data_IF_113942023867
#
_entry.id   IF_113942023867
#
_cell.length_a   1.000
_cell.length_b   1.000
_cell.length_c   1.000
_cell.angle_alpha   90.00
_cell.angle_beta   90.00
_cell.angle_gamma   90.00
#
_symmetry.space_group_name_H-M   'P 1'
#
loop_
_entity.id
_entity.type
_entity.pdbx_description
1 polymer ?
#
# COMPACT_ATOMS: atom_id res chain seq x y z
N UNK A 1 0.84 9.73 -9.72
CA UNK A 1 1.24 8.72 -8.83
C UNK A 1 1.48 9.13 -7.76
N UNK A 2 1.30 7.44 -7.12
CA UNK A 2 0.91 7.55 -5.09
C UNK A 2 2.40 6.78 -4.59
N UNK A 3 3.07 6.82 -3.98
CA UNK A 3 3.94 6.02 -2.93
C UNK A 3 3.52 6.12 -1.65
N UNK A 4 3.58 4.89 -1.30
CA UNK A 4 3.12 4.78 0.30
C UNK A 4 4.53 3.94 1.20
N UNK A 5 4.83 4.26 2.03
CA UNK A 5 5.71 3.85 2.59
C UNK A 5 5.74 3.62 4.00
N UNK A 6 6.40 1.97 4.72
CA UNK A 6 5.95 1.79 5.70
C UNK A 6 7.44 2.58 7.05
N UNK A 7 6.61 3.36 7.75
CA UNK A 7 7.37 4.00 8.70
C UNK A 7 7.96 2.90 10.20
N UNK A 8 9.83 3.04 10.09
CA UNK A 8 10.24 2.25 11.03
C UNK A 8 10.32 0.55 10.48
N UNK A 9 10.32 0.51 9.04
CA UNK A 9 10.03 -0.89 8.88
C UNK A 9 11.84 -2.13 9.24
N UNK A 10 12.55 -0.84 9.50
CA UNK A 10 13.83 -1.34 9.40
C UNK A 10 13.85 -1.91 10.96
N UNK A 11 13.08 -1.77 11.84
CA UNK A 11 13.15 -2.08 13.63
C UNK A 11 11.89 -3.55 12.91
N UNK A 12 10.78 -2.96 12.62
CA UNK A 12 9.79 -3.96 12.63
C UNK A 12 10.49 -5.35 11.77
N UNK A 13 11.38 -5.66 10.99
CA UNK A 13 11.85 -6.11 10.32
C UNK A 13 13.38 -6.84 11.19
N UNK A 14 13.44 -6.04 12.00
CA UNK A 14 14.96 -6.74 13.13
C UNK A 14 13.97 -7.08 14.22
N UNK A 15 12.60 -7.32 14.39
CA UNK A 15 12.22 -8.28 15.27
C UNK A 15 11.11 -9.27 14.80
N UNK A 16 10.75 -9.23 13.46
CA UNK A 16 10.33 -10.32 12.92
C UNK A 16 11.05 -11.16 12.47
N UNK A 17 10.64 -12.65 12.64
CA UNK A 17 11.17 -13.52 11.22
C UNK A 17 10.96 -13.40 9.93
N UNK A 18 11.64 -13.87 9.08
CA UNK A 18 11.84 -13.58 7.62
C UNK A 18 10.06 -13.82 7.35
N UNK A 19 9.76 -15.04 7.69
CA UNK A 19 8.30 -15.40 7.43
C UNK A 19 6.94 -14.93 7.60
N UNK A 20 7.00 -14.74 8.65
CA UNK A 20 6.33 -13.29 9.39
C UNK A 20 6.42 -12.13 9.02
N UNK A 21 7.58 -11.25 8.47
CA UNK A 21 7.94 -10.18 7.64
C UNK A 21 6.91 -10.23 6.28
N UNK A 22 7.33 -11.20 5.36
CA UNK A 22 6.70 -11.87 4.52
C UNK A 22 5.31 -11.46 4.35
N UNK A 23 4.86 -12.57 5.40
CA UNK A 23 2.82 -12.74 5.35
C UNK A 23 2.67 -11.54 5.96
N UNK A 24 3.30 -10.54 6.69
CA UNK A 24 2.73 -9.04 6.95
C UNK A 24 2.86 -8.12 5.21
N UNK A 25 3.49 -8.58 4.85
CA UNK A 25 3.49 -7.19 3.63
C UNK A 25 2.90 -7.87 2.79
N UNK A 26 2.32 -9.32 2.61
CA UNK A 26 1.66 -10.18 1.54
C UNK A 26 0.45 -9.61 1.69
N UNK A 27 -0.37 -9.58 3.07
CA UNK A 27 -1.41 -9.13 3.12
C UNK A 27 -1.62 -7.55 3.26
N UNK A 28 -0.77 -6.78 3.68
CA UNK A 28 -1.06 -5.56 3.31
C UNK A 28 -1.20 -4.94 2.05
N UNK A 29 -0.24 -5.56 1.12
CA UNK A 29 0.12 -5.09 -0.36
C UNK A 29 -1.13 -6.21 -0.74
N UNK A 30 -1.83 -6.99 -0.51
CA UNK A 30 -2.63 -7.53 -1.32
C UNK A 30 -3.99 -6.63 -1.27
N UNK A 31 -4.24 -5.84 0.08
CA UNK A 31 -5.44 -4.72 0.56
C UNK A 31 -5.01 -3.97 -0.41
N UNK A 32 -3.98 -3.29 -0.81
CA UNK A 32 -3.93 -2.04 -1.51
C UNK A 32 -3.91 -2.42 -3.06
N UNK A 33 -3.52 -4.30 -3.26
CA UNK A 33 -4.15 -4.34 -4.83
C UNK A 33 -5.49 -4.44 -4.93
N UNK A 34 -6.64 -4.56 -3.94
CA UNK A 34 -7.88 -4.52 -4.14
C UNK A 34 -8.43 -3.47 -3.63
N UNK A 35 -7.55 -2.42 -2.87
CA UNK A 35 -7.75 -0.86 -3.06
C UNK A 35 -7.53 -0.28 -4.34
N UNK A 36 -6.54 -0.79 -5.38
CA UNK A 36 -5.53 -0.07 -6.08
C UNK A 36 -6.77 -0.03 -7.28
N UNK A 37 -7.55 -1.42 -7.55
CA UNK A 37 -8.68 -1.86 -8.38
C UNK A 37 -9.69 -0.69 -8.28
N UNK A 38 -10.39 -0.43 -6.98
CA UNK A 38 -11.34 0.13 -6.97
C UNK A 38 -11.30 1.28 -7.13
N UNK A 39 -9.55 2.07 -7.03
CA UNK A 39 -9.35 3.41 -7.01
C UNK A 39 -8.81 3.65 -8.58
N UNK A 40 -9.31 2.36 -9.32
CA UNK A 40 -8.75 2.63 -10.60
C UNK A 40 -7.10 3.21 -11.02
N UNK A 41 -6.38 2.81 -9.98
CA UNK A 41 -4.70 3.15 -10.35
C UNK A 41 -4.22 1.89 -10.33
N UNK A 42 -2.85 1.11 -10.81
CA UNK A 42 -2.03 0.02 -11.06
C UNK A 42 -1.30 0.38 -10.35
N UNK A 43 -0.73 -0.53 -9.62
CA UNK A 43 0.24 -1.03 -8.90
C UNK A 43 1.47 -1.13 -10.03
N UNK A 44 2.66 0.16 -9.93
CA UNK A 44 3.65 -0.22 -10.63
C UNK A 44 4.42 -1.62 -10.73
N UNK A 45 5.53 -1.25 -8.96
CA UNK A 45 6.12 -2.37 -7.92
C UNK A 45 6.15 -2.17 -6.89
N UNK A 46 6.59 -3.25 -6.20
CA UNK A 46 6.87 -2.76 -4.70
C UNK A 46 8.62 -2.65 -4.41
N UNK A 47 9.24 -1.78 -3.56
CA UNK A 47 10.48 -1.39 -3.09
C UNK A 47 10.90 -1.32 -1.78
N UNK A 48 11.06 -2.99 -1.85
CA UNK A 48 11.09 -3.19 0.00
C UNK A 48 9.81 -3.04 0.41
N UNK A 49 10.03 -2.40 1.28
CA UNK A 49 8.35 -1.91 2.26
C UNK A 49 7.62 -0.57 1.82
N UNK A 50 7.98 -0.36 0.28
CA UNK A 50 7.37 1.02 -0.26
C UNK A 50 6.40 0.29 -1.48
N UNK A 51 5.38 1.02 -1.59
CA UNK A 51 4.17 0.62 -2.18
C UNK A 51 3.85 1.46 -3.30
N UNK A 52 3.62 1.70 -4.23
CA UNK A 52 3.88 2.80 -5.59
C UNK A 52 2.32 2.45 -6.59
N UNK A 53 1.45 3.23 -6.76
CA UNK A 53 0.99 2.95 -7.58
C UNK A 53 0.46 4.58 -8.75
N UNK A 54 -0.37 4.19 -9.94
CA UNK A 54 -0.82 5.34 -10.91
C UNK A 54 -1.52 4.97 -11.50
N UNK A 55 -2.51 6.17 -11.28
CA UNK A 55 -3.74 6.28 -12.46
C UNK A 55 -3.37 6.66 -13.86
N UNK A 56 -4.25 6.49 -14.55
CA UNK A 56 -4.25 7.37 -15.86
C UNK A 56 -2.76 6.75 -16.74
N UNK A 57 -1.82 5.75 -16.78
CA UNK A 57 -0.69 5.49 -16.88
C UNK A 57 -0.93 4.81 -18.60
N UNK A 58 -2.03 3.16 -18.82
CA UNK A 58 -2.41 2.79 -19.46
C UNK A 58 -3.56 3.30 -20.40
N UNK A 59 -4.18 3.97 -19.88
CA UNK A 59 -5.94 4.79 -20.38
C UNK A 59 -5.52 5.78 -19.97
N UNK A 60 -5.49 7.17 -20.94
CA UNK A 60 -5.71 8.59 -20.22
C UNK A 60 -6.63 9.00 -19.69
N UNK A 61 -6.55 9.26 -18.31
CA UNK A 61 -8.18 9.22 -17.44
C UNK A 61 -7.65 11.12 -16.69
N UNK A 62 -9.29 11.76 -17.23
CA UNK A 62 -8.84 12.97 -16.89
C UNK A 62 -9.05 13.25 -15.18
N UNK A 63 -9.53 11.91 -14.53
CA UNK A 63 -9.62 12.61 -12.80
C UNK A 63 -8.67 11.59 -12.33
N UNK A 64 -7.57 11.19 -12.80
CA UNK A 64 -6.25 10.18 -12.58
C UNK A 64 -5.71 10.60 -11.64
N UNK A 65 -5.42 11.70 -10.91
CA UNK A 65 -5.31 13.03 -9.74
C UNK A 65 -6.17 12.49 -8.73
N UNK A 66 -7.83 12.58 -8.86
CA UNK A 66 -8.58 11.99 -7.78
C UNK A 66 -8.31 10.85 -7.95
N UNK A 67 -8.34 10.06 -8.71
CA UNK A 67 -8.39 8.17 -8.26
C UNK A 67 -7.01 8.10 -7.08
N UNK A 68 -5.98 9.04 -7.49
CA UNK A 68 -4.70 8.42 -6.47
C UNK A 68 -4.75 9.10 -5.32
N UNK A 69 -5.79 10.18 -5.01
CA UNK A 69 -5.74 11.03 -3.43
C UNK A 69 -7.13 9.92 -2.92
N UNK A 70 -8.31 9.76 -3.76
CA UNK A 70 -8.97 8.54 -2.95
C UNK A 70 -8.13 7.19 -2.93
N UNK A 71 -7.61 6.87 -3.71
CA UNK A 71 -6.71 5.35 -2.99
C UNK A 71 -6.19 5.90 -1.65
N UNK A 72 -5.10 7.03 -1.54
CA UNK A 72 -4.57 6.90 -0.55
C UNK A 72 -4.91 7.45 0.55
N UNK A 73 -6.67 8.19 0.54
CA UNK A 73 -6.97 8.31 1.92
C UNK A 73 -7.68 6.88 2.05
N UNK A 74 -8.14 6.02 1.14
CA UNK A 74 -8.82 4.49 1.36
C UNK A 74 -7.57 3.25 2.00
N UNK A 75 -6.27 3.85 1.79
CA UNK A 75 -5.10 3.40 2.15
C UNK A 75 -5.25 3.65 4.04
N UNK A 76 -5.65 4.73 4.12
CA UNK A 76 -5.31 5.76 5.91
C UNK A 76 -6.51 4.67 6.19
N UNK A 77 -7.82 4.41 5.99
CA UNK A 77 -8.72 4.01 6.43
C UNK A 77 -8.16 2.84 6.55
N UNK A 78 -7.69 1.55 5.85
CA UNK A 78 -7.71 0.16 6.17
C UNK A 78 -6.53 0.00 6.94
N UNK A 79 -5.71 1.15 7.07
CA UNK A 79 -4.42 1.17 8.32
C UNK A 79 -5.25 0.91 9.27
N UNK A 80 -5.94 2.06 9.74
CA UNK A 80 -6.67 2.73 10.72
C UNK A 80 -7.42 1.93 11.35
N UNK A 81 -8.25 0.96 10.56
CA UNK A 81 -9.42 0.16 10.94
C UNK A 81 -8.56 -1.33 11.70
N UNK A 82 -7.79 -1.11 11.09
CA UNK A 82 -6.83 -2.34 11.92
C UNK A 82 -5.72 -1.83 13.32
N UNK A 83 -6.88 -1.50 14.28
CA UNK A 83 -5.78 -1.82 15.49
C UNK A 83 -5.52 -3.64 15.90
N UNK A 84 -4.05 -3.29 15.93
CA UNK A 84 -3.26 -4.88 16.90
C UNK A 84 -2.59 -5.26 15.71
N UNK A 85 -1.71 -4.60 15.07
CA UNK A 85 -0.74 -6.04 14.65
C UNK A 85 0.35 -5.34 14.60
N UNK A 86 0.62 -3.73 15.05
CA UNK A 86 1.90 -3.18 14.83
C UNK A 86 2.14 -2.85 16.67
N UNK A 87 1.94 -3.68 17.44
CA UNK A 87 2.34 -3.61 19.45
C UNK A 87 3.64 -4.77 19.10
N UNK A 88 3.87 -5.39 18.32
CA UNK A 88 5.32 -6.24 18.26
C UNK A 88 7.20 -5.30 18.15
#
# INVERSE_FOLDING_TARGET
ILFADIVGFTSLASQCTAQELVKLLNELFGKFDELATENHCRRIKILGDCYYCVSGLTQPKTDHAHCCVEMGLDMIDTITFKPRVLDL
#
